data_IF_267775701768
#
_entry.id   IF_267775701768
#
_cell.length_a   1.000
_cell.length_b   1.000
_cell.length_c   1.000
_cell.angle_alpha   90.00
_cell.angle_beta   90.00
_cell.angle_gamma   90.00
#
_symmetry.space_group_name_H-M   'P 1'
#
loop_
_entity.id
_entity.type
_entity.pdbx_description
1 polymer ?
#
# COMPACT_ATOMS: atom_id res chain seq x y z
N UNK A 1 -12.68 -4.67 -120.69
CA UNK A 1 -11.34 -4.29 -119.36
C UNK A 1 -12.07 -5.17 -118.53
N UNK A 2 -11.06 -5.68 -117.53
CA UNK A 2 -11.84 -6.49 -116.67
C UNK A 2 -12.57 -5.89 -115.55
N UNK A 3 -13.92 -6.25 -114.78
CA UNK A 3 -14.62 -5.72 -113.77
C UNK A 3 -13.98 -6.09 -112.47
N UNK A 4 -13.43 -7.74 -113.07
CA UNK A 4 -12.59 -8.03 -111.66
C UNK A 4 -11.40 -7.62 -111.34
N UNK A 5 -10.70 -7.05 -111.73
CA UNK A 5 -9.62 -6.16 -111.53
C UNK A 5 -9.74 -4.83 -111.16
N UNK A 6 -10.87 -3.90 -110.68
CA UNK A 6 -11.57 -2.80 -110.33
C UNK A 6 -11.92 -3.65 -108.85
N UNK A 7 -12.65 -4.39 -109.00
CA UNK A 7 -13.38 -5.28 -107.33
C UNK A 7 -12.02 -5.50 -106.95
N UNK A 8 -11.00 -6.40 -107.21
CA UNK A 8 -10.11 -6.77 -106.36
C UNK A 8 -8.89 -5.75 -106.17
N UNK A 9 -8.94 -4.80 -106.46
CA UNK A 9 -8.28 -3.33 -106.43
C UNK A 9 -9.05 -2.97 -104.82
N UNK A 10 -10.23 -2.78 -105.20
CA UNK A 10 -11.46 -2.18 -104.15
C UNK A 10 -11.20 -3.54 -102.72
N UNK A 11 -10.77 -4.25 -102.60
CA UNK A 11 -11.13 -5.40 -101.75
C UNK A 11 -9.68 -5.37 -101.21
N UNK A 12 -8.67 -4.89 -102.17
CA UNK A 12 -7.20 -4.92 -101.41
C UNK A 12 -6.92 -3.47 -101.03
N UNK A 13 -7.91 -2.59 -100.83
CA UNK A 13 -7.66 -1.42 -100.53
C UNK A 13 -8.56 -1.50 -98.87
N UNK A 14 -9.41 -1.94 -98.67
CA UNK A 14 -10.61 -2.18 -97.86
C UNK A 14 -9.52 -3.13 -96.46
N UNK A 15 -9.09 -4.03 -97.37
CA UNK A 15 -8.14 -5.01 -96.14
C UNK A 15 -6.90 -4.41 -95.89
N UNK A 16 -6.32 -3.48 -96.76
CA UNK A 16 -5.49 -2.76 -95.62
C UNK A 16 -6.12 -1.51 -94.95
N UNK A 17 -7.33 -1.12 -95.33
CA UNK A 17 -7.37 0.14 -93.97
C UNK A 17 -7.92 -1.04 -93.29
N UNK A 18 -8.16 -1.96 -93.25
CA UNK A 18 -8.88 -2.84 -91.63
C UNK A 18 -7.49 -3.43 -91.05
N UNK A 19 -6.66 -3.62 -92.20
CA UNK A 19 -4.80 -4.02 -91.49
C UNK A 19 -4.66 -2.53 -90.73
N UNK A 20 -4.69 -1.33 -91.30
CA UNK A 20 -4.46 -0.49 -90.43
C UNK A 20 -4.42 -0.21 -89.23
N UNK A 21 -6.41 -0.35 -89.14
CA UNK A 21 -7.11 -0.43 -87.88
C UNK A 21 -6.80 -1.30 -86.78
N UNK A 22 -6.73 -2.56 -87.52
CA UNK A 22 -5.88 -3.67 -86.36
C UNK A 22 -4.66 -3.14 -85.57
N UNK A 23 -4.10 -2.67 -86.33
CA UNK A 23 -2.67 -2.44 -86.06
C UNK A 23 -2.67 -1.24 -85.17
N UNK A 24 -2.90 -0.13 -85.54
CA UNK A 24 -3.34 1.03 -84.53
C UNK A 24 -4.25 0.54 -83.17
N UNK A 25 -5.20 -0.32 -83.59
CA UNK A 25 -5.88 -1.04 -81.94
C UNK A 25 -4.76 -1.89 -81.29
N UNK A 26 -4.33 -2.63 -81.74
CA UNK A 26 -2.57 -3.26 -81.15
C UNK A 26 -1.39 -2.60 -80.48
N UNK A 27 -1.49 -1.58 -81.18
CA UNK A 27 -0.31 -0.64 -80.73
C UNK A 27 -1.04 0.16 -79.60
N UNK A 28 -2.14 0.63 -79.57
CA UNK A 28 -2.84 1.32 -78.31
C UNK A 28 -3.43 0.30 -77.04
N UNK A 29 -3.38 -0.89 -77.74
CA UNK A 29 -3.46 -2.35 -76.57
C UNK A 29 -2.33 -1.65 -75.62
N UNK A 30 -0.78 -2.47 -76.13
CA UNK A 30 0.56 -2.40 -76.17
C UNK A 30 0.66 -1.66 -75.29
N UNK A 31 0.37 -0.07 -76.07
CA UNK A 31 0.76 0.98 -75.15
C UNK A 31 -0.19 0.86 -73.27
N UNK A 32 -1.29 0.42 -72.96
CA UNK A 32 -2.47 0.48 -71.94
C UNK A 32 -1.39 -0.77 -71.38
N UNK A 33 -1.34 -1.60 -71.81
CA UNK A 33 -0.86 -3.07 -70.94
C UNK A 33 0.46 -2.39 -70.25
N UNK A 34 1.45 -1.56 -71.00
CA UNK A 34 2.68 -1.44 -70.44
C UNK A 34 2.30 -0.07 -69.64
N UNK A 35 1.45 1.16 -69.65
CA UNK A 35 1.40 1.60 -68.67
C UNK A 35 0.46 1.05 -67.28
N UNK A 36 0.05 0.08 -67.58
CA UNK A 36 -0.95 -0.69 -66.67
C UNK A 36 0.19 -1.49 -65.38
N UNK A 37 1.50 -2.20 -66.30
CA UNK A 37 2.29 -2.85 -65.87
C UNK A 37 3.24 -1.67 -64.88
N UNK A 38 3.45 -0.73 -65.44
CA UNK A 38 4.63 0.59 -64.88
C UNK A 38 3.61 1.03 -63.95
N UNK A 39 2.28 1.10 -63.66
CA UNK A 39 1.58 1.84 -62.59
C UNK A 39 1.03 0.42 -61.66
N UNK A 40 1.35 -0.92 -61.65
CA UNK A 40 1.45 -1.82 -60.93
C UNK A 40 2.73 -1.88 -60.31
N UNK A 41 3.67 -1.69 -61.00
CA UNK A 41 5.33 -1.94 -60.59
C UNK A 41 5.68 -0.94 -59.54
N UNK A 42 5.35 0.70 -59.22
CA UNK A 42 4.97 1.78 -59.01
C UNK A 42 4.40 1.60 -57.48
N UNK A 43 2.94 1.38 -57.22
CA UNK A 43 1.96 0.59 -56.63
C UNK A 43 2.46 -0.31 -55.49
N UNK A 44 3.34 -1.62 -56.17
CA UNK A 44 3.98 -2.60 -55.27
C UNK A 44 4.97 -2.14 -54.60
N UNK A 45 5.75 -1.18 -55.31
CA UNK A 45 7.16 -0.48 -54.54
C UNK A 45 7.08 0.23 -53.18
N UNK A 46 5.27 0.85 -53.41
CA UNK A 46 5.35 2.15 -52.58
C UNK A 46 4.63 0.91 -51.20
N UNK A 47 3.87 0.10 -51.77
CA UNK A 47 3.31 -0.96 -50.09
C UNK A 47 4.75 -1.68 -49.82
N UNK A 48 5.84 -1.97 -50.64
CA UNK A 48 7.21 -2.42 -49.86
C UNK A 48 7.92 -1.40 -49.02
N UNK A 49 7.52 -0.34 -49.68
CA UNK A 49 7.99 0.98 -48.62
C UNK A 49 7.20 1.23 -47.10
N UNK A 50 6.35 1.36 -47.22
CA UNK A 50 5.10 1.41 -45.98
C UNK A 50 5.05 -0.24 -45.37
N UNK A 51 5.07 -0.97 -46.08
CA UNK A 51 5.18 -2.42 -44.76
C UNK A 51 6.57 -2.30 -44.47
N UNK A 52 7.74 -2.11 -45.15
CA UNK A 52 9.23 -1.94 -44.26
C UNK A 52 9.01 -0.57 -42.95
N UNK A 53 8.25 0.25 -43.37
CA UNK A 53 8.46 1.08 -42.22
C UNK A 53 7.65 0.65 -41.15
N UNK A 54 6.05 0.55 -41.28
CA UNK A 54 5.32 -0.42 -40.36
C UNK A 54 5.69 -1.57 -39.60
N UNK A 55 7.15 -1.79 -40.53
CA UNK A 55 7.99 -3.43 -39.65
C UNK A 55 8.64 -2.66 -38.89
N UNK A 56 9.26 -1.56 -38.89
CA UNK A 56 10.32 -1.16 -38.44
C UNK A 56 9.69 -0.21 -37.37
N UNK A 57 8.37 0.05 -36.89
CA UNK A 57 7.55 1.19 -36.19
C UNK A 57 7.17 0.11 -35.09
N UNK A 58 6.56 -1.15 -35.72
CA UNK A 58 6.66 -2.40 -34.84
C UNK A 58 7.53 -2.54 -33.95
N UNK A 59 8.67 -2.76 -34.75
CA UNK A 59 9.70 -2.78 -33.89
C UNK A 59 10.12 -2.48 -32.94
N UNK A 60 9.87 -0.66 -32.86
CA UNK A 60 10.39 0.37 -32.06
C UNK A 60 8.88 0.01 -30.53
N UNK A 61 7.82 -0.36 -31.31
CA UNK A 61 7.22 -0.53 -30.15
C UNK A 61 6.75 -2.06 -29.31
N UNK A 62 7.40 -2.63 -29.63
CA UNK A 62 7.92 -4.03 -29.20
C UNK A 62 9.13 -3.88 -28.11
N UNK A 63 10.55 -3.30 -28.92
CA UNK A 63 11.61 -2.86 -27.86
C UNK A 63 11.09 -1.62 -26.54
N UNK A 64 9.82 -0.57 -27.16
CA UNK A 64 9.05 -0.04 -26.14
C UNK A 64 8.49 -0.88 -24.75
N UNK A 65 8.18 -1.79 -25.04
CA UNK A 65 6.86 -2.65 -24.38
C UNK A 65 7.57 -3.34 -23.60
N UNK A 66 8.69 -4.27 -23.87
CA UNK A 66 9.57 -5.09 -23.07
C UNK A 66 9.95 -3.82 -21.88
N UNK A 67 10.87 -2.49 -22.12
CA UNK A 67 11.26 -2.09 -21.40
C UNK A 67 10.33 -1.67 -20.24
N UNK A 68 9.04 -1.13 -20.80
CA UNK A 68 7.99 -0.72 -19.87
C UNK A 68 7.25 -2.09 -18.76
N UNK A 69 7.83 -2.92 -19.29
CA UNK A 69 7.71 -3.87 -18.97
C UNK A 69 8.69 -4.95 -17.51
N UNK A 70 9.91 -4.64 -18.09
CA UNK A 70 11.16 -4.63 -17.02
C UNK A 70 10.75 -3.24 -16.41
N UNK A 71 10.47 -2.19 -16.27
CA UNK A 71 10.13 -1.53 -15.19
C UNK A 71 9.83 -1.58 -13.67
N UNK A 72 7.91 -2.09 -14.41
CA UNK A 72 6.89 -2.36 -14.09
C UNK A 72 7.23 -4.02 -12.97
N UNK A 73 8.53 -4.82 -13.43
CA UNK A 73 8.90 -5.68 -12.37
C UNK A 73 9.62 -5.21 -10.97
N UNK A 74 10.54 -3.96 -12.21
CA UNK A 74 11.25 -3.18 -10.79
C UNK A 74 10.13 -2.60 -9.75
N UNK A 75 9.64 -2.01 -10.37
CA UNK A 75 8.20 -1.09 -9.46
C UNK A 75 8.03 -2.06 -8.22
N UNK A 76 7.19 -3.30 -9.02
CA UNK A 76 6.85 -4.22 -8.27
C UNK A 76 7.56 -4.66 -7.16
N UNK A 77 8.38 -5.41 -7.45
CA UNK A 77 10.20 -5.63 -6.32
C UNK A 77 9.87 -4.64 -5.58
N UNK A 78 10.31 -3.47 -6.17
CA UNK A 78 10.82 -2.38 -4.68
C UNK A 78 9.94 -2.30 -4.10
N UNK A 79 8.13 -2.00 -4.15
CA UNK A 79 7.01 -1.99 -3.40
C UNK A 79 7.12 -3.21 -2.81
N UNK A 80 7.25 -4.60 -2.47
CA UNK A 80 7.10 -5.70 -1.68
C UNK A 80 8.18 -5.58 -1.14
N UNK A 81 9.38 -5.13 -1.11
CA UNK A 81 10.39 -4.71 -0.05
C UNK A 81 9.98 -3.80 1.00
N UNK A 82 9.64 -2.75 0.20
CA UNK A 82 8.82 -1.60 1.02
C UNK A 82 8.21 -1.84 2.02
N UNK A 83 7.15 -2.93 1.94
CA UNK A 83 6.04 -3.58 2.29
C UNK A 83 6.43 -4.73 3.85
N UNK A 84 7.53 -5.24 3.39
CA UNK A 84 8.19 -6.06 4.55
C UNK A 84 8.64 -5.40 5.57
N UNK A 85 9.99 -4.03 4.82
CA UNK A 85 10.21 -3.26 6.26
C UNK A 85 9.26 -2.60 6.48
N UNK A 86 8.42 -2.09 6.17
CA UNK A 86 6.98 -1.42 6.73
C UNK A 86 6.70 -1.89 8.05
N UNK A 87 6.48 -3.36 7.81
CA UNK A 87 5.52 -4.19 8.50
C UNK A 87 6.93 -4.40 9.88
N UNK A 88 7.95 -4.65 9.35
CA UNK A 88 9.02 -5.44 10.92
C UNK A 88 8.94 -3.89 11.44
N UNK A 89 8.98 -2.90 10.81
CA UNK A 89 9.15 -1.77 11.77
C UNK A 89 7.76 -1.21 12.47
N UNK A 90 6.87 -1.72 12.13
CA UNK A 90 5.51 -1.39 12.63
C UNK A 90 5.52 -2.62 13.88
N UNK A 91 6.00 -4.14 13.64
CA UNK A 91 5.77 -5.55 14.59
C UNK A 91 6.68 -4.68 15.87
N UNK A 92 8.27 -4.34 15.62
CA UNK A 92 9.04 -3.90 16.57
C UNK A 92 8.86 -2.80 17.39
N UNK A 93 8.50 -1.77 16.93
CA UNK A 93 7.42 -0.64 18.22
C UNK A 93 6.47 -0.71 18.28
N UNK A 94 5.56 -1.81 17.98
CA UNK A 94 4.29 -2.42 19.01
C UNK A 94 5.09 -3.34 19.95
N UNK A 95 5.56 -4.22 19.98
CA UNK A 95 6.30 -5.03 20.77
C UNK A 95 7.03 -4.11 21.83
N UNK A 96 7.86 -3.28 21.34
CA UNK A 96 8.35 -2.26 22.42
C UNK A 96 7.61 -1.49 23.06
N UNK A 97 6.47 -1.19 22.66
CA UNK A 97 5.40 -0.33 23.21
C UNK A 97 4.72 -1.21 24.55
N UNK A 98 4.10 -2.20 23.95
CA UNK A 98 3.88 -3.77 24.99
C UNK A 98 4.39 -4.30 25.95
N UNK A 99 5.83 -4.07 25.80
CA UNK A 99 6.89 -4.32 26.79
C UNK A 99 7.07 -3.05 27.76
N UNK A 100 7.25 -1.98 27.22
CA UNK A 100 7.02 -0.64 28.22
C UNK A 100 5.31 -0.89 28.83
N UNK A 101 5.12 -1.27 28.46
CA UNK A 101 3.38 -1.20 29.29
C UNK A 101 3.56 -2.15 30.13
N UNK A 102 3.53 -3.52 29.81
CA UNK A 102 4.10 -4.77 31.15
C UNK A 102 4.61 -4.41 32.20
N UNK A 103 5.80 -3.72 31.61
CA UNK A 103 6.93 -3.50 32.64
C UNK A 103 5.95 -2.16 33.82
N UNK A 104 5.26 -0.85 33.14
CA UNK A 104 4.75 -0.32 33.73
C UNK A 104 3.81 -0.60 34.85
N UNK A 105 2.98 -1.91 34.18
CA UNK A 105 2.25 -2.65 35.11
C UNK A 105 2.80 -3.57 36.26
N UNK A 106 4.32 -3.78 35.86
CA UNK A 106 4.93 -4.72 37.18
C UNK A 106 5.39 -3.67 37.88
N UNK A 107 5.21 -2.57 37.67
CA UNK A 107 6.14 -1.99 38.70
C UNK A 107 4.33 -1.03 39.70
N UNK A 108 3.25 -1.03 39.16
CA UNK A 108 2.50 -0.64 40.17
C UNK A 108 1.81 -2.30 40.70
N UNK A 109 2.02 -2.04 42.35
CA UNK A 109 1.48 -2.86 43.54
C UNK A 109 0.19 -2.15 44.34
N UNK A 110 -1.04 -3.09 44.11
CA UNK A 110 -1.82 -2.93 44.93
C UNK A 110 -1.41 -3.37 46.17
N UNK A 111 -1.97 -2.63 47.48
CA UNK A 111 -1.83 -2.99 48.78
C UNK A 111 -3.51 -2.83 49.54
N UNK A 112 -3.72 -3.76 50.24
CA UNK A 112 -5.05 -3.68 50.68
C UNK A 112 -4.61 -3.42 52.53
N UNK A 113 -4.80 -2.15 53.05
CA UNK A 113 -4.80 -2.57 54.48
C UNK A 113 -6.56 -2.45 55.64
N UNK A 114 -6.40 -3.08 55.79
CA UNK A 114 -7.46 -3.46 57.17
C UNK A 114 -7.80 -2.57 58.25
N UNK A 115 -8.02 -2.63 58.88
CA UNK A 115 -8.57 -2.29 60.83
C UNK A 115 -7.68 -0.59 60.65
N UNK A 116 -7.71 0.09 59.52
CA UNK A 116 -7.24 1.52 59.45
C UNK A 116 -8.23 2.70 60.26
N UNK A 117 -8.22 3.50 60.78
CA UNK A 117 -8.93 4.41 61.33
C UNK A 117 -9.30 5.59 60.01
N UNK A 118 -10.96 5.70 60.25
CA UNK A 118 -11.35 6.54 59.58
C UNK A 118 -11.32 7.71 60.04
N UNK A 119 -10.43 9.21 59.22
CA UNK A 119 -11.43 10.35 60.32
C UNK A 119 -12.40 10.86 59.46
N UNK A 120 -13.49 12.10 60.00
CA UNK A 120 -14.13 12.26 59.42
C UNK A 120 -13.48 13.47 58.47
N UNK A 121 -13.80 13.23 57.26
CA UNK A 121 -13.31 13.98 55.96
C UNK A 121 -14.51 14.60 55.90
N UNK A 122 -14.57 15.73 55.72
CA UNK A 122 -15.68 16.64 54.85
C UNK A 122 -15.92 16.42 52.70
N UNK A 123 -15.12 16.00 52.55
CA UNK A 123 -14.81 15.92 51.16
C UNK A 123 -14.22 14.44 50.35
N UNK A 124 -13.65 13.97 49.31
CA UNK A 124 -13.10 13.37 49.22
C UNK A 124 -11.78 13.65 48.90
N UNK A 125 -11.11 14.58 48.74
CA UNK A 125 -10.12 14.89 48.51
C UNK A 125 -9.34 15.08 50.18
N UNK A 126 -9.93 15.47 50.69
CA UNK A 126 -9.01 15.38 52.17
C UNK A 126 -9.58 13.69 53.03
N UNK A 127 -10.36 13.16 52.46
CA UNK A 127 -10.22 11.80 53.07
C UNK A 127 -9.33 11.21 52.16
N UNK A 128 -8.87 11.35 50.90
CA UNK A 128 -7.81 10.90 49.89
C UNK A 128 -6.21 11.56 50.94
N UNK A 129 -6.38 12.78 51.29
CA UNK A 129 -5.11 13.37 52.04
C UNK A 129 -4.77 12.80 53.37
N UNK A 130 -5.84 12.53 54.06
CA UNK A 130 -5.70 11.60 55.41
C UNK A 130 -5.19 10.52 55.24
N UNK A 131 -6.13 9.65 54.61
CA UNK A 131 -5.97 8.12 54.60
C UNK A 131 -4.31 8.22 53.83
N UNK A 132 -3.71 8.72 52.85
CA UNK A 132 -2.09 8.99 52.10
C UNK A 132 -1.26 9.69 53.15
N UNK A 133 -1.77 9.90 54.45
CA UNK A 133 -0.61 10.53 54.93
C UNK A 133 -0.85 9.30 56.15
N UNK A 134 -1.65 8.90 56.59
CA UNK A 134 -1.67 7.47 57.59
C UNK A 134 -0.99 6.55 56.56
N UNK A 135 -1.20 6.26 55.80
CA UNK A 135 -0.53 5.27 55.11
C UNK A 135 1.09 5.24 54.73
N UNK A 136 1.49 6.37 54.45
CA UNK A 136 3.16 6.91 54.81
C UNK A 136 3.85 6.90 55.71
N UNK A 137 3.01 7.35 57.08
CA UNK A 137 3.26 6.72 58.31
C UNK A 137 3.37 5.52 58.38
N UNK A 138 2.98 4.09 57.89
CA UNK A 138 2.47 3.13 58.15
C UNK A 138 3.68 2.57 57.49
N UNK A 139 4.14 3.13 56.36
CA UNK A 139 5.25 2.70 55.23
C UNK A 139 6.69 3.12 56.12
N UNK A 140 6.88 4.67 56.05
CA UNK A 140 8.33 4.84 57.19
C UNK A 140 8.60 4.49 57.91
N UNK A 141 7.26 4.53 58.75
CA UNK A 141 8.01 4.61 60.27
C UNK A 141 7.41 3.08 61.10
N UNK A 142 6.60 2.63 60.59
CA UNK A 142 6.11 0.72 61.22
C UNK A 142 7.28 -0.11 60.02
N UNK A 143 6.98 0.19 59.27
CA UNK A 143 7.67 -0.71 57.54
C UNK A 143 9.11 -0.36 57.60
N UNK A 144 9.66 0.61 57.44
CA UNK A 144 10.72 0.75 57.52
C UNK A 144 10.88 0.98 56.25
N UNK A 145 9.79 1.47 55.15
CA UNK A 145 9.89 1.00 53.83
C UNK A 145 10.25 2.62 52.92
N UNK A 146 11.06 3.01 52.91
CA UNK A 146 11.87 4.30 51.83
C UNK A 146 11.14 4.38 50.33
N UNK A 147 11.62 2.94 49.68
CA UNK A 147 11.05 3.38 48.54
C UNK A 147 9.91 3.10 47.68
N UNK A 148 8.91 3.97 48.47
CA UNK A 148 7.78 3.53 47.95
C UNK A 148 7.02 4.72 48.00
N UNK A 149 6.14 4.92 46.27
CA UNK A 149 5.88 6.27 46.36
C UNK A 149 4.09 5.65 46.10
N UNK A 150 3.09 6.30 46.85
CA UNK A 150 1.65 6.13 47.04
C UNK A 150 0.91 6.82 45.54
N UNK A 151 0.45 6.35 44.68
CA UNK A 151 0.30 6.89 43.45
C UNK A 151 -1.47 7.18 43.85
N UNK A 152 -1.72 6.27 44.45
CA UNK A 152 -3.54 6.88 44.70
C UNK A 152 -4.34 6.06 46.22
N UNK A 153 -5.13 6.20 46.97
CA UNK A 153 -5.57 5.67 47.66
C UNK A 153 -7.13 5.66 47.95
N UNK A 154 -7.82 4.87 47.94
CA UNK A 154 -9.35 4.48 48.04
C UNK A 154 -9.90 4.05 49.07
N UNK A 155 -10.48 4.25 49.68
CA UNK A 155 -11.39 3.07 50.82
C UNK A 155 -12.24 2.22 49.72
N UNK A 156 -12.19 1.01 50.42
CA UNK A 156 -13.35 -0.07 49.78
C UNK A 156 -14.59 -0.55 50.21
N UNK A 157 -15.85 -0.01 49.60
CA UNK A 157 -17.32 0.04 50.56
C UNK A 157 -17.76 1.61 50.39
N UNK A 158 -18.98 1.16 50.81
CA UNK A 158 -20.12 2.83 51.25
C UNK A 158 -19.66 3.09 52.26
N UNK A 159 -19.56 4.65 52.79
CA UNK A 159 -19.50 4.74 54.16
C UNK A 159 -20.90 4.51 54.76
N UNK A 160 -21.12 4.03 55.43
CA UNK A 160 -22.19 3.42 55.88
C UNK A 160 -22.84 5.04 56.43
N UNK A 161 -24.33 5.38 56.88
CA UNK A 161 -24.58 5.99 57.73
C UNK A 161 -25.33 5.33 59.39
N UNK A 162 -24.88 6.54 60.39
CA UNK A 162 -24.86 6.03 61.64
C UNK A 162 -25.97 4.96 61.74
N UNK A 163 -26.26 3.95 62.09
CA UNK A 163 -27.43 3.55 62.83
C UNK A 163 -26.71 3.07 64.41
N UNK A 164 -27.72 3.50 65.23
CA UNK A 164 -27.68 4.19 66.87
C UNK A 164 -27.13 2.31 67.27
N UNK A 165 -25.66 2.37 67.83
CA UNK A 165 -25.23 1.42 68.44
C UNK A 165 -24.56 0.84 67.86
N UNK A 166 -24.07 0.53 67.16
CA UNK A 166 -23.06 -0.14 66.50
C UNK A 166 -21.36 0.51 66.14
N UNK A 167 -20.27 -0.50 66.99
CA UNK A 167 -18.89 0.39 66.51
C UNK A 167 -18.66 -0.10 65.19
N UNK A 168 -18.43 0.59 64.36
CA UNK A 168 -17.97 0.96 62.90
C UNK A 168 -16.69 0.23 62.84
N UNK A 169 -16.91 -0.88 62.27
CA UNK A 169 -15.79 -1.35 61.20
C UNK A 169 -15.10 -0.53 60.59
N UNK A 170 -14.22 -0.04 60.59
CA UNK A 170 -13.44 0.63 59.77
C UNK A 170 -13.21 0.11 58.29
N UNK A 171 -13.53 0.71 56.90
CA UNK A 171 -13.16 0.16 55.61
C UNK A 171 -11.89 -0.09 54.95
N UNK A 172 -11.71 -1.05 54.31
CA UNK A 172 -10.16 -1.73 54.33
C UNK A 172 -9.99 -0.34 52.93
N UNK A 173 -8.53 -0.38 52.91
CA UNK A 173 -7.68 0.41 52.38
C UNK A 173 -7.15 0.27 51.14
N UNK A 174 -7.54 0.49 50.11
CA UNK A 174 -6.70 -0.03 48.41
C UNK A 174 -5.64 1.22 48.39
N UNK A 175 -4.39 1.03 48.52
CA UNK A 175 -3.34 1.67 47.77
C UNK A 175 -3.13 1.00 47.12
N UNK A 176 -2.54 2.16 46.25
CA UNK A 176 -1.98 1.76 44.74
C UNK A 176 -0.45 2.19 44.98
N UNK A 177 0.48 1.93 45.06
CA UNK A 177 1.73 2.00 45.18
C UNK A 177 2.50 2.21 43.90
N UNK A 178 3.65 2.56 43.66
CA UNK A 178 4.61 2.45 42.17
C UNK A 178 6.17 2.43 43.21
N UNK A 179 6.60 1.20 42.91
CA UNK A 179 7.94 0.82 43.13
C UNK A 179 8.77 2.18 42.76
N UNK A 180 9.82 3.23 43.46
CA UNK A 180 10.89 3.62 42.61
C UNK A 180 12.01 2.63 42.71
N UNK A 181 12.07 1.59 43.25
CA UNK A 181 13.78 0.96 43.20
C UNK A 181 13.18 -0.15 41.72
N UNK A 182 14.35 -0.31 40.72
CA UNK A 182 14.56 -0.85 40.33
C UNK A 182 15.23 -2.26 40.59
N UNK A 183 14.71 -3.13 40.86
CA UNK A 183 14.69 -4.81 41.23
C UNK A 183 16.61 -4.78 40.49
N UNK A 184 17.54 -4.47 40.60
CA UNK A 184 18.34 -4.79 40.52
C UNK A 184 18.81 -6.19 40.86
N UNK A 185 18.82 -7.77 39.82
CA UNK A 185 19.04 -8.83 40.55
C UNK A 185 20.60 -8.66 40.89
N UNK A 186 20.61 -8.53 42.45
CA UNK A 186 22.04 -8.83 42.56
C UNK A 186 22.38 -10.26 42.80
N UNK A 187 22.89 -10.82 41.60
CA UNK A 187 23.42 -11.88 41.19
C UNK A 187 24.51 -12.00 42.57
N UNK A 188 24.35 -12.90 43.61
CA UNK A 188 25.10 -13.16 44.48
C UNK A 188 25.90 -14.08 43.63
N UNK A 189 27.02 -13.90 43.15
CA UNK A 189 28.09 -14.34 42.76
C UNK A 189 28.43 -15.82 43.57
#
# INVERSE_FOLDING_TARGET
>A
MNEDNIEMKKELKELKEENKKGMAWMEKYEKNMEKDREGNEEEDNENRYENNDMKRELGKIKEHMERMQKKLEEVDNKWKRMEEDLQESITKKVVEILEEREEKKKRIKNVVIYNLEEKDARNWREETENDQAACMDIFTNEMQVEDIEIVDTVRLGRKEQKEQGEERKPRALLVKLKCTHKMGISGKS
#
